data_IF_363765085355
#
_entry.id   IF_363765085355
#
_cell.length_a   1.000
_cell.length_b   1.000
_cell.length_c   1.000
_cell.angle_alpha   90.00
_cell.angle_beta   90.00
_cell.angle_gamma   90.00
#
_symmetry.space_group_name_H-M   'P 1'
#
loop_
_entity.id
_entity.type
_entity.pdbx_description
1 polymer ?
#
# COMPACT_ATOMS: atom_id res chain seq x y z
N UNK A 1 -28.57 8.53 -16.09
CA UNK A 1 -27.72 7.48 -15.40
C UNK A 1 -26.72 8.13 -15.29
N UNK A 2 -26.30 8.84 -13.89
CA UNK A 2 -25.35 10.03 -14.28
C UNK A 2 -23.61 9.70 -14.17
N UNK A 3 -22.79 9.97 -15.11
CA UNK A 3 -21.54 9.58 -15.34
C UNK A 3 -21.02 9.27 -14.56
N UNK A 4 -21.04 10.22 -13.28
CA UNK A 4 -19.99 10.08 -11.88
C UNK A 4 -20.26 8.60 -11.40
N UNK A 5 -21.31 7.98 -11.44
CA UNK A 5 -21.21 6.41 -10.51
C UNK A 5 -20.67 5.59 -11.27
N UNK A 6 -21.19 5.70 -12.85
CA UNK A 6 -20.36 4.85 -13.83
C UNK A 6 -18.82 4.38 -13.50
N UNK A 7 -18.06 5.99 -13.35
CA UNK A 7 -16.90 5.93 -13.10
C UNK A 7 -16.32 4.80 -11.95
N UNK A 8 -16.86 5.24 -11.04
CA UNK A 8 -16.79 4.70 -9.81
C UNK A 8 -16.69 3.19 -9.40
N UNK A 9 -17.97 2.46 -10.35
CA UNK A 9 -18.16 1.01 -10.32
C UNK A 9 -17.39 0.71 -11.26
N UNK A 10 -16.82 0.78 -12.24
CA UNK A 10 -15.69 0.51 -13.04
C UNK A 10 -14.72 0.67 -12.43
N UNK A 11 -13.99 1.93 -12.30
CA UNK A 11 -12.84 1.92 -11.50
C UNK A 11 -12.79 1.06 -9.90
N UNK A 12 -13.51 1.07 -9.20
CA UNK A 12 -14.13 0.62 -7.95
C UNK A 12 -14.22 -0.75 -7.96
N UNK A 13 -14.00 -1.51 -9.08
CA UNK A 13 -14.16 -3.00 -9.43
C UNK A 13 -12.82 -3.67 -9.51
N UNK A 14 -12.17 -4.29 -8.42
CA UNK A 14 -11.01 -5.32 -8.50
C UNK A 14 -10.54 -6.32 -9.71
N UNK A 15 -12.06 -6.76 -10.15
CA UNK A 15 -11.96 -8.18 -11.36
C UNK A 15 -12.03 -6.91 -12.76
N UNK A 16 -11.95 -5.99 -12.56
CA UNK A 16 -11.55 -4.78 -13.84
C UNK A 16 -10.35 -4.56 -14.05
N UNK A 17 -9.71 -4.85 -12.73
CA UNK A 17 -7.91 -4.07 -13.12
C UNK A 17 -7.50 -5.85 -13.13
N UNK A 18 -7.90 -6.89 -12.96
CA UNK A 18 -7.14 -7.98 -13.10
C UNK A 18 -7.66 -8.64 -14.77
N UNK A 19 -8.64 -8.51 -14.82
CA UNK A 19 -8.61 -8.44 -16.34
C UNK A 19 -8.18 -7.67 -17.01
N UNK A 20 -8.28 -6.53 -16.85
CA UNK A 20 -7.44 -5.55 -17.92
C UNK A 20 -5.53 -6.06 -18.01
N UNK A 21 -5.05 -6.18 -16.75
CA UNK A 21 -3.56 -6.58 -16.77
C UNK A 21 -3.75 -7.82 -17.37
N UNK A 22 -4.23 -9.48 -17.62
CA UNK A 22 -4.33 -10.03 -17.78
C UNK A 22 -4.58 -10.40 -19.34
N UNK A 23 -5.22 -9.74 -19.98
CA UNK A 23 -5.63 -9.18 -21.35
C UNK A 23 -4.46 -8.28 -21.92
N UNK A 24 -3.58 -7.93 -21.37
CA UNK A 24 -2.59 -6.62 -21.62
C UNK A 24 -1.31 -7.68 -22.50
N UNK A 25 -1.35 -7.35 -23.71
CA UNK A 25 -0.04 -7.70 -24.51
C UNK A 25 1.31 -7.28 -24.39
N UNK A 26 0.94 -6.24 -24.26
CA UNK A 26 2.09 -5.38 -23.99
C UNK A 26 2.90 -5.20 -22.60
N UNK A 27 2.35 -6.38 -21.60
CA UNK A 27 2.60 -6.13 -20.75
C UNK A 27 3.42 -7.68 -20.67
N UNK A 28 4.82 -7.99 -19.90
CA UNK A 28 5.28 -9.33 -20.07
C UNK A 28 4.50 -10.45 -19.26
N UNK A 29 4.69 -11.64 -19.11
CA UNK A 29 3.88 -12.51 -18.03
C UNK A 29 4.74 -12.45 -17.18
N UNK A 30 6.11 -11.90 -16.57
CA UNK A 30 6.20 -12.38 -15.09
C UNK A 30 6.36 -10.52 -14.19
N UNK A 31 5.91 -9.70 -15.11
CA UNK A 31 5.47 -7.96 -14.96
C UNK A 31 4.08 -8.72 -14.87
N UNK A 32 3.01 -8.62 -15.43
CA UNK A 32 1.85 -8.95 -15.02
C UNK A 32 1.50 -10.68 -13.98
N UNK A 33 2.61 -11.05 -14.12
CA UNK A 33 1.77 -11.82 -12.52
C UNK A 33 2.53 -11.08 -11.11
N UNK A 34 3.52 -10.35 -11.39
CA UNK A 34 3.77 -9.48 -10.04
C UNK A 34 2.59 -8.23 -9.80
N UNK A 35 2.09 -7.45 -10.77
CA UNK A 35 0.84 -6.85 -10.73
C UNK A 35 -0.28 -7.88 -10.30
N UNK A 36 -0.67 -8.94 -10.87
CA UNK A 36 -1.64 -9.23 -9.97
C UNK A 36 -1.76 -10.08 -8.69
N UNK A 37 -0.16 -10.57 -8.20
CA UNK A 37 0.14 -10.87 -6.78
C UNK A 37 0.07 -9.60 -5.59
N UNK A 38 0.73 -8.95 -6.02
CA UNK A 38 0.75 -7.52 -5.33
C UNK A 38 -0.52 -6.41 -5.40
N UNK A 39 -1.20 -7.04 -6.38
CA UNK A 39 -3.25 -6.62 -6.34
C UNK A 39 -3.78 -7.08 -5.61
N UNK A 40 -3.75 -8.75 -5.52
CA UNK A 40 -4.07 -9.80 -4.71
C UNK A 40 -4.49 -9.66 -3.07
N UNK A 41 -3.03 -9.24 -2.74
CA UNK A 41 -2.25 -9.26 -1.50
C UNK A 41 -2.96 -7.60 -0.84
N UNK A 42 -3.25 -6.66 -1.63
CA UNK A 42 -3.56 -5.60 -1.49
C UNK A 42 -5.00 -5.35 -1.03
N UNK A 43 -5.99 -5.82 -1.87
CA UNK A 43 -7.25 -6.53 -2.13
C UNK A 43 -7.70 -7.04 -0.42
N UNK A 44 -6.87 -8.42 -0.41
CA UNK A 44 -6.74 -9.20 0.93
C UNK A 44 -7.06 -8.44 2.15
N UNK A 45 -5.72 -7.68 2.04
CA UNK A 45 -5.42 -7.05 3.59
C UNK A 45 -6.39 -5.96 3.56
N UNK A 46 -6.39 -4.88 2.56
CA UNK A 46 -7.57 -3.34 2.53
C UNK A 46 -9.09 -3.93 2.19
N UNK A 47 -9.29 -4.87 1.73
CA UNK A 47 -10.56 -4.97 1.05
C UNK A 47 -11.47 -4.15 0.20
N UNK A 48 -12.67 -4.66 -0.65
CA UNK A 48 -13.02 -3.64 -1.66
C UNK A 48 -13.77 -2.46 -1.04
N UNK A 49 -13.95 -2.55 0.24
CA UNK A 49 -14.60 -1.15 0.48
C UNK A 49 -13.18 -0.44 0.26
N UNK A 50 -12.42 -0.47 0.78
CA UNK A 50 -10.91 0.41 0.73
C UNK A 50 -10.73 1.14 -0.31
N UNK A 51 -10.88 0.24 -1.53
CA UNK A 51 -10.79 0.33 -2.79
C UNK A 51 -11.67 1.30 -3.27
N UNK A 52 -12.56 1.25 -3.64
CA UNK A 52 -14.11 1.85 -3.70
C UNK A 52 -13.68 3.37 -3.09
N UNK A 53 -13.39 2.95 -1.85
CA UNK A 53 -13.37 4.45 -1.07
C UNK A 53 -12.32 5.60 -1.36
N UNK A 54 -11.01 4.72 -2.22
CA UNK A 54 -9.68 4.84 -2.81
C UNK A 54 -10.28 5.80 -3.76
N UNK A 55 -11.11 5.05 -4.80
CA UNK A 55 -11.35 5.27 -6.25
C UNK A 55 -12.36 7.37 -5.72
N UNK A 56 -13.04 6.77 -5.16
CA UNK A 56 -14.06 8.01 -5.00
C UNK A 56 -13.31 9.08 -4.02
N UNK A 57 -13.08 9.17 -3.12
CA UNK A 57 -12.03 10.18 -2.80
C UNK A 57 -10.31 10.53 -3.43
N UNK A 58 -10.24 9.68 -4.42
CA UNK A 58 -9.07 10.27 -5.37
C UNK A 58 -7.67 9.96 -4.59
N UNK A 59 -7.50 8.31 -3.83
CA UNK A 59 -6.56 8.55 -3.11
C UNK A 59 -5.51 8.45 -4.26
N UNK A 60 -3.72 9.22 -3.83
CA UNK A 60 -2.44 9.23 -4.20
C UNK A 60 -2.32 7.44 -5.04
N UNK A 61 -2.23 6.67 -4.56
CA UNK A 61 -2.64 5.42 -5.52
C UNK A 61 -3.57 5.14 -6.34
N UNK A 62 -4.96 5.98 -6.29
CA UNK A 62 -5.28 5.69 -7.52
C UNK A 62 -5.29 6.24 -8.78
N UNK A 63 -4.29 7.36 -8.75
CA UNK A 63 -4.10 8.16 -9.67
C UNK A 63 -2.61 6.82 -10.41
N UNK A 64 -2.00 6.49 -9.64
CA UNK A 64 -0.99 5.44 -10.12
C UNK A 64 -1.90 4.46 -10.67
N UNK A 65 -2.60 3.50 -10.07
CA UNK A 65 -3.79 2.49 -11.04
C UNK A 65 -4.43 3.20 -12.83
N UNK A 66 -4.93 4.45 -12.31
CA UNK A 66 -5.22 4.93 -13.43
C UNK A 66 -4.32 4.91 -14.64
N UNK A 67 -2.57 5.32 -14.20
CA UNK A 67 -1.64 5.63 -15.01
C UNK A 67 -1.56 4.23 -15.44
N UNK A 68 -1.93 3.30 -16.80
CA UNK A 68 -1.89 2.32 -17.25
C UNK A 68 -0.71 1.61 -17.71
N UNK A 69 0.42 2.32 -17.30
CA UNK A 69 2.08 2.07 -17.90
C UNK A 69 2.34 0.94 -16.83
N UNK A 70 3.14 0.20 -17.12
CA UNK A 70 3.53 -1.06 -16.32
C UNK A 70 4.31 -0.93 -15.26
N UNK A 71 5.50 0.22 -15.08
CA UNK A 71 6.15 0.95 -14.28
C UNK A 71 5.15 1.31 -13.00
N UNK A 72 4.19 1.85 -12.98
CA UNK A 72 3.03 2.69 -12.20
C UNK A 72 2.04 1.03 -11.54
N UNK A 73 1.90 0.48 -11.83
CA UNK A 73 1.44 -0.47 -11.88
C UNK A 73 1.65 -1.71 -10.99
N UNK A 74 3.31 -1.81 -11.02
CA UNK A 74 4.59 -2.03 -10.59
C UNK A 74 4.75 -1.58 -9.09
N UNK A 75 4.49 -0.07 -9.34
CA UNK A 75 4.33 0.66 -8.03
C UNK A 75 3.69 0.03 -7.11
N UNK A 76 1.99 0.41 -7.51
CA UNK A 76 0.89 -0.11 -7.10
C UNK A 76 1.46 -1.70 -6.70
N UNK A 77 1.67 -2.43 -6.81
CA UNK A 77 1.82 -4.24 -6.50
C UNK A 77 2.80 -4.23 -5.68
N UNK A 78 3.67 -3.29 -5.53
CA UNK A 78 4.92 -3.42 -4.44
C UNK A 78 4.15 -2.81 -2.78
N UNK A 79 3.27 -2.04 -3.15
CA UNK A 79 2.38 -1.48 -1.52
C UNK A 79 1.91 -2.79 -1.10
N UNK A 80 1.39 -3.64 -2.29
CA UNK A 80 0.30 -4.55 -2.10
C UNK A 80 1.65 -5.49 -1.09
N UNK A 81 2.75 -5.96 -1.68
CA UNK A 81 4.12 -6.68 -1.58
C UNK A 81 4.11 -5.79 -0.34
N UNK A 82 4.87 -5.12 0.10
CA UNK A 82 4.90 -4.53 1.22
C UNK A 82 4.05 -4.83 2.27
N UNK A 83 2.75 -4.31 2.23
CA UNK A 83 1.66 -5.16 3.33
C UNK A 83 2.14 -6.51 3.73
N UNK A 84 1.85 -7.35 2.94
CA UNK A 84 2.01 -8.47 2.96
C UNK A 84 3.26 -9.17 3.78
N UNK A 85 4.34 -8.19 3.51
CA UNK A 85 5.48 -8.45 4.26
C UNK A 85 5.23 -8.33 5.49
N UNK A 86 4.82 -7.28 6.15
CA UNK A 86 4.26 -6.98 7.30
C UNK A 86 3.17 -6.76 7.92
N UNK A 87 2.27 -7.73 7.68
CA UNK A 87 0.60 -8.27 8.21
C UNK A 87 1.15 -8.55 9.51
N UNK A 88 2.59 -9.16 10.03
CA UNK A 88 2.76 -9.54 11.38
C UNK A 88 3.54 -8.81 12.30
N UNK A 89 3.10 -7.70 11.79
CA UNK A 89 4.31 -6.58 12.54
C UNK A 89 3.24 -6.11 13.44
N UNK A 90 4.33 -5.93 14.76
CA UNK A 90 3.23 -5.38 15.98
C UNK A 90 2.74 -3.98 15.51
N UNK A 91 1.58 -3.77 15.56
CA UNK A 91 0.20 -2.85 15.20
C UNK A 91 0.37 -2.32 13.77
N UNK A 92 0.31 -3.03 13.21
CA UNK A 92 0.10 -3.46 12.06
C UNK A 92 -1.07 -2.84 11.38
N UNK A 93 -2.39 -3.31 12.02
CA UNK A 93 -3.76 -2.48 11.97
C UNK A 93 -3.62 -0.86 12.35
N UNK A 94 -2.83 -0.24 12.91
CA UNK A 94 -2.71 1.02 12.87
C UNK A 94 -2.13 1.45 11.84
N UNK A 95 -1.55 1.31 10.97
CA UNK A 95 -1.11 1.54 9.83
C UNK A 95 -1.91 0.89 8.28
N UNK A 96 -2.68 -0.41 8.79
CA UNK A 96 -3.63 -0.59 7.72
C UNK A 96 -4.77 1.00 7.96
N UNK A 97 -5.11 1.18 9.50
CA UNK A 97 -6.56 2.02 9.44
C UNK A 97 -5.91 3.50 8.90
N UNK A 98 -4.53 4.12 8.74
CA UNK A 98 -4.15 5.43 8.42
C UNK A 98 -3.85 5.42 6.91
N UNK A 99 -3.83 3.98 6.41
CA UNK A 99 -3.97 3.77 5.07
C UNK A 99 -4.94 4.22 4.27
N UNK A 100 -6.12 3.43 5.35
CA UNK A 100 -7.82 4.27 5.07
C UNK A 100 -7.98 5.49 5.42
N UNK A 101 -7.14 6.87 5.17
CA UNK A 101 -7.50 8.28 5.60
C UNK A 101 -7.09 8.84 4.59
N UNK A 102 -7.44 9.43 3.55
CA UNK A 102 -6.88 9.97 2.48
C UNK A 102 -5.50 10.97 2.82
N UNK A 103 -5.89 12.14 4.02
CA UNK A 103 -4.45 12.94 4.08
C UNK A 103 -3.76 12.44 5.08
N UNK A 104 -3.65 11.00 5.49
CA UNK A 104 -2.42 10.41 5.85
C UNK A 104 -2.04 9.42 4.77
N UNK A 105 -2.59 9.33 3.71
CA UNK A 105 -2.34 8.13 2.58
C UNK A 105 -0.30 8.33 2.77
N UNK A 106 -0.20 9.40 1.99
CA UNK A 106 1.04 9.73 1.33
C UNK A 106 2.16 9.23 2.49
N UNK A 107 2.37 10.06 3.77
CA UNK A 107 2.97 9.81 4.37
C UNK A 107 3.09 8.15 4.88
N UNK A 108 1.80 7.95 5.33
CA UNK A 108 1.31 6.25 5.94
C UNK A 108 2.06 5.29 4.69
N UNK A 109 1.76 5.70 3.29
CA UNK A 109 2.84 4.55 2.38
C UNK A 109 4.36 4.74 2.36
N UNK A 110 4.65 5.71 2.68
CA UNK A 110 6.45 6.37 2.83
C UNK A 110 6.79 5.49 4.47
N UNK A 111 6.60 5.11 5.31
CA UNK A 111 6.29 4.65 6.60
C UNK A 111 6.17 3.04 6.10
N UNK A 112 5.24 2.62 5.10
CA UNK A 112 5.20 1.28 5.08
C UNK A 112 6.32 0.73 4.11
N UNK A 113 6.97 1.91 2.99
CA UNK A 113 8.41 1.24 2.52
C UNK A 113 9.35 1.43 3.29
N UNK A 114 9.89 2.27 4.32
CA UNK A 114 10.54 2.48 5.32
C UNK A 114 10.63 1.23 5.94
N UNK A 115 9.30 0.83 6.83
CA UNK A 115 9.85 -0.14 7.24
C UNK A 115 9.68 -2.03 6.69
N UNK A 116 9.47 -1.62 5.36
CA UNK A 116 9.83 -2.66 4.55
C UNK A 116 11.53 -3.00 4.44
N UNK A 117 12.00 -2.14 4.16
CA UNK A 117 13.01 -1.93 4.34
C UNK A 117 14.04 -2.43 5.29
N UNK A 118 13.58 -1.92 5.86
CA UNK A 118 14.35 -2.80 7.37
C UNK A 118 13.91 -3.94 7.30
N UNK A 119 12.35 -4.48 7.59
CA UNK A 119 12.57 -6.08 7.52
C UNK A 119 13.17 -6.76 6.43
N UNK A 120 13.49 -6.36 5.25
CA UNK A 120 14.19 -7.02 4.52
C UNK A 120 15.71 -7.26 4.83
N UNK A 121 16.58 -6.24 5.32
CA UNK A 121 17.57 -6.25 6.35
C UNK A 121 17.73 -7.49 7.68
N UNK A 122 16.41 -7.68 7.92
CA UNK A 122 16.54 -8.53 9.32
C UNK A 122 16.20 -7.77 10.48
N UNK A 123 15.53 -6.72 10.76
CA UNK A 123 14.66 -6.16 11.67
C UNK A 123 13.63 -6.49 11.79
N UNK A 124 13.03 -6.66 13.52
CA UNK A 124 11.40 -6.51 14.27
C UNK A 124 11.25 -4.57 13.72
N UNK A 125 9.50 -5.11 13.60
CA UNK A 125 9.09 -3.78 13.33
C UNK A 125 8.13 -3.86 14.31
N UNK A 126 8.19 -2.80 14.56
CA UNK A 126 6.91 -1.94 15.54
C UNK A 126 6.34 -0.57 14.62
N UNK A 127 5.24 -0.52 14.47
CA UNK A 127 4.30 0.81 13.91
C UNK A 127 3.70 1.49 15.58
N UNK A 128 3.89 2.97 15.08
CA UNK A 128 3.47 3.97 16.15
C UNK A 128 3.95 3.23 17.42
N UNK A 129 4.95 2.84 17.78
CA UNK A 129 5.36 2.91 19.31
C UNK A 129 4.86 3.70 20.11
N UNK A 130 4.52 3.89 21.69
CA UNK A 130 4.62 4.69 22.17
C UNK A 130 5.53 4.57 23.16
N UNK A 131 6.67 6.64 23.36
CA UNK A 131 7.98 6.18 23.90
C UNK A 131 7.62 7.32 25.19
N UNK A 132 7.39 7.38 26.04
CA UNK A 132 6.77 8.19 27.09
C UNK A 132 5.59 8.98 26.97
N UNK A 133 5.58 10.38 26.42
CA UNK A 133 4.53 11.07 25.73
C UNK A 133 4.32 11.03 24.43
N UNK A 134 5.63 10.54 23.41
CA UNK A 134 5.76 10.73 22.16
C UNK A 134 5.17 9.53 21.48
N UNK A 135 4.84 9.19 20.07
CA UNK A 135 4.83 8.61 19.27
C UNK A 135 5.76 8.39 18.42
N UNK A 136 6.23 7.41 17.73
CA UNK A 136 7.29 7.53 16.84
C UNK A 136 6.75 6.76 15.24
N UNK A 137 6.93 6.95 14.42
CA UNK A 137 6.23 6.10 13.26
C UNK A 137 6.63 4.76 13.40
N UNK A 138 8.18 4.32 13.79
CA UNK A 138 8.69 3.07 13.92
C UNK A 138 9.17 2.89 14.97
N UNK A 139 9.12 1.63 15.77
CA UNK A 139 10.00 0.66 16.42
C UNK A 139 11.18 -0.46 15.37
N UNK A 140 12.24 -0.35 15.44
CA UNK A 140 12.98 -1.87 14.49
C UNK A 140 13.85 -2.05 16.06
N UNK A 141 13.94 -3.51 15.95
CA UNK A 141 15.09 -4.12 16.66
C UNK A 141 15.46 -5.07 15.86
N UNK A 142 17.14 -4.82 16.29
CA UNK A 142 17.77 -5.57 15.59
C UNK A 142 18.91 -6.18 16.51
N UNK A 143 19.47 -7.68 16.99
CA UNK A 143 20.53 -7.91 17.85
C UNK A 143 20.24 -7.44 19.36
N UNK A 144 19.46 -6.96 19.55
CA UNK A 144 18.63 -6.49 20.97
C UNK A 144 19.14 -4.92 21.17
N UNK A 145 19.25 -4.44 19.79
CA UNK A 145 19.73 -2.76 19.51
C UNK A 145 18.07 -2.25 18.84
N UNK A 146 17.69 -1.28 19.90
CA UNK A 146 15.94 -1.02 19.40
C UNK A 146 16.92 1.10 18.93
N UNK A 147 16.10 0.88 17.91
CA UNK A 147 15.49 2.24 17.36
C UNK A 147 14.75 2.98 17.36
N UNK A 148 14.45 3.92 17.51
CA UNK A 148 12.99 4.68 16.92
C UNK A 148 12.96 5.47 15.76
N UNK A 149 12.54 5.36 15.06
CA UNK A 149 12.73 6.29 13.35
C UNK A 149 11.52 6.84 13.50
N UNK A 150 11.74 8.17 12.95
CA UNK A 150 10.75 9.04 12.50
C UNK A 150 10.72 9.42 10.89
N UNK A 151 9.66 9.60 9.96
CA UNK A 151 9.69 9.24 8.81
C UNK A 151 9.50 10.43 7.95
N UNK A 152 9.95 11.70 7.89
CA UNK A 152 10.23 13.00 7.31
C UNK A 152 10.42 13.07 5.96
N UNK A 153 8.89 13.40 5.00
CA UNK A 153 9.03 13.65 3.16
C UNK A 153 9.59 15.18 3.53
N UNK A 154 10.48 14.94 3.12
CA UNK A 154 11.05 16.94 2.55
C UNK A 154 10.56 17.20 0.77
N UNK A 155 9.12 17.87 0.75
CA UNK A 155 8.70 18.70 -0.32
C UNK A 155 9.44 19.47 -1.03
#
# INVERSE_FOLDING_TARGET
MNSQDDWIKKWGDWEYHFERIRSDENINRTDAQEILDGFKALREIMGDEWWRNAVHLRYPIFHRIMNLIPSSQLSVAKVGHELKALQGSKNFKLLQKRLGIKDQYYNTEIELEVAWCFKNVGFEVEFYPRVGQKEADLRIILNQNEYYVEVTVVA
#
